data_IF_083963372152
#
_entry.id   IF_083963372152
#
_cell.length_a   1.000
_cell.length_b   1.000
_cell.length_c   1.000
_cell.angle_alpha   90.00
_cell.angle_beta   90.00
_cell.angle_gamma   90.00
#
_symmetry.space_group_name_H-M   'P 1'
#
loop_
_entity.id
_entity.type
_entity.pdbx_description
1 polymer ?
#
# COMPACT_ATOMS: atom_id res chain seq x y z
N UNK A 1 -5.30 -0.49 7.82
CA UNK A 1 -6.04 -0.98 8.90
C UNK A 1 -5.32 -0.11 10.44
N UNK A 2 -4.35 -0.20 10.37
CA UNK A 2 -3.72 0.59 11.62
C UNK A 2 -3.30 1.94 11.55
N UNK A 3 -3.31 2.71 10.70
CA UNK A 3 -3.60 3.99 10.35
C UNK A 3 -4.48 4.37 10.61
N UNK A 4 -5.53 3.22 10.16
CA UNK A 4 -7.75 3.55 10.50
C UNK A 4 -7.21 3.83 12.16
N UNK A 5 -7.36 2.89 12.54
CA UNK A 5 -7.71 2.73 13.92
C UNK A 5 -6.58 4.13 15.32
N UNK A 6 -5.43 4.28 14.66
CA UNK A 6 -5.18 5.77 15.47
C UNK A 6 -5.57 6.67 14.87
N UNK A 7 -5.52 7.25 13.46
CA UNK A 7 -5.95 8.31 13.14
C UNK A 7 -7.90 8.87 12.87
N UNK A 8 -8.27 7.91 12.60
CA UNK A 8 -9.25 8.15 11.85
C UNK A 8 -10.41 7.73 13.32
N UNK A 9 -9.97 6.47 14.28
CA UNK A 9 -10.76 6.25 15.56
C UNK A 9 -10.07 6.56 16.25
N UNK A 10 -8.82 7.18 16.43
CA UNK A 10 -8.49 7.76 17.34
C UNK A 10 -8.66 6.35 19.00
N UNK A 11 -8.60 5.21 18.28
CA UNK A 11 -8.34 3.92 19.49
C UNK A 11 -7.27 4.26 20.60
N UNK A 12 -6.33 4.87 20.30
CA UNK A 12 -5.57 5.19 21.64
C UNK A 12 -5.79 5.91 22.48
N UNK A 13 -7.00 6.58 22.27
CA UNK A 13 -7.44 7.67 23.28
C UNK A 13 -8.61 7.13 24.33
N UNK A 14 -9.14 6.09 23.87
CA UNK A 14 -10.52 5.27 24.07
C UNK A 14 -10.07 3.89 24.59
N UNK A 15 -10.14 3.80 26.06
CA UNK A 15 -9.70 2.28 26.71
C UNK A 15 -11.24 1.75 26.24
N UNK A 16 -11.98 1.69 25.89
CA UNK A 16 -13.74 0.73 25.38
C UNK A 16 -13.50 1.07 24.12
N UNK A 17 -12.52 1.05 23.18
CA UNK A 17 -12.25 1.00 21.44
C UNK A 17 -12.88 -0.60 21.19
N UNK A 18 -13.24 -0.59 20.47
CA UNK A 18 -14.37 -1.82 19.90
C UNK A 18 -12.81 -2.13 18.75
N UNK A 19 -12.24 -1.51 18.46
CA UNK A 19 -11.22 -1.93 18.01
C UNK A 19 -9.58 -0.89 18.61
N UNK A 20 -9.33 -1.69 19.42
CA UNK A 20 -8.00 -0.91 20.10
C UNK A 20 -6.52 -1.08 18.96
N UNK A 21 -5.66 0.27 19.21
CA UNK A 21 -4.75 -0.01 18.91
C UNK A 21 -3.85 -1.08 19.68
N UNK A 22 -3.62 -2.03 19.55
CA UNK A 22 -2.57 -3.28 19.73
C UNK A 22 -1.23 -2.69 19.58
N UNK A 23 -0.73 -1.46 20.05
CA UNK A 23 0.69 -1.28 20.07
C UNK A 23 1.22 -2.49 21.30
N UNK A 24 2.44 -3.29 20.66
CA UNK A 24 3.27 -3.67 21.66
C UNK A 24 4.82 -2.49 21.83
N UNK A 25 5.72 -3.23 22.63
CA UNK A 25 6.71 -2.50 22.83
C UNK A 25 7.93 -2.83 21.94
N UNK A 26 7.87 -3.98 20.72
CA UNK A 26 8.87 -3.72 19.12
C UNK A 26 8.18 -4.22 18.31
N UNK A 27 7.60 -2.48 17.66
CA UNK A 27 6.84 -2.67 16.51
C UNK A 27 7.91 -3.18 15.13
N UNK A 28 7.51 -4.06 14.06
CA UNK A 28 8.35 -4.14 12.67
C UNK A 28 7.12 -3.69 11.75
N UNK A 29 7.40 -2.50 10.57
CA UNK A 29 7.12 -2.80 9.97
C UNK A 29 7.29 -2.73 8.03
N UNK A 30 6.60 -3.41 7.49
CA UNK A 30 7.06 -4.35 6.20
C UNK A 30 6.56 -3.05 5.41
N UNK A 31 7.42 -2.73 4.64
CA UNK A 31 7.79 -1.71 3.62
C UNK A 31 8.55 -0.50 3.11
N UNK A 32 8.47 -0.03 2.20
CA UNK A 32 9.15 0.92 1.94
C UNK A 32 8.81 2.19 1.49
N UNK A 33 6.84 2.45 1.31
CA UNK A 33 6.46 3.64 0.98
C UNK A 33 6.17 4.86 1.63
N UNK A 34 5.29 5.81 1.44
CA UNK A 34 4.58 7.02 2.54
C UNK A 34 3.93 6.01 3.78
N UNK A 35 3.56 4.84 3.64
CA UNK A 35 2.39 4.38 3.93
C UNK A 35 2.92 3.69 5.25
N UNK A 36 4.16 3.01 5.09
CA UNK A 36 5.13 2.23 5.98
C UNK A 36 5.63 3.42 6.46
N UNK A 37 6.32 4.36 6.34
CA UNK A 37 6.78 5.48 7.16
C UNK A 37 5.58 5.44 8.00
N UNK A 38 4.05 6.04 7.62
CA UNK A 38 3.62 6.77 8.70
C UNK A 38 3.13 5.84 9.64
N UNK A 39 2.80 4.69 9.26
CA UNK A 39 2.91 3.45 10.09
C UNK A 39 4.04 3.37 11.15
N UNK A 40 5.46 3.14 11.01
CA UNK A 40 6.02 2.94 12.11
C UNK A 40 6.19 4.62 13.03
N UNK A 41 6.55 4.95 12.49
CA UNK A 41 6.36 6.81 12.86
C UNK A 41 5.17 6.88 13.94
N UNK A 42 4.21 6.26 13.35
CA UNK A 42 2.89 6.52 14.61
C UNK A 42 3.14 5.49 15.60
N UNK A 43 3.48 4.03 15.19
CA UNK A 43 3.37 3.50 15.94
C UNK A 43 4.60 4.02 17.30
N UNK A 44 5.67 4.56 16.90
CA UNK A 44 6.82 5.32 17.79
C UNK A 44 6.01 6.56 18.56
N UNK A 45 5.22 6.67 17.78
CA UNK A 45 4.29 8.10 18.61
C UNK A 45 2.90 7.88 20.34
N UNK A 46 2.72 6.63 19.40
CA UNK A 46 1.93 6.50 20.63
C UNK A 46 2.31 4.77 21.47
N UNK A 47 3.56 5.29 21.32
CA UNK A 47 4.26 4.35 22.70
C UNK A 47 5.17 3.30 22.23
N UNK A 48 5.22 2.75 21.33
CA UNK A 48 6.25 1.26 20.94
C UNK A 48 7.71 2.09 21.44
N UNK A 49 8.37 1.26 22.08
CA UNK A 49 9.91 1.59 22.78
C UNK A 49 10.79 1.06 21.81
N UNK A 50 10.40 -0.23 20.81
CA UNK A 50 11.12 -0.05 19.52
C UNK A 50 10.90 -0.31 17.98
N UNK A 51 11.15 0.75 17.16
CA UNK A 51 10.04 0.37 16.28
C UNK A 51 11.41 0.24 14.59
N UNK A 52 10.73 -0.64 14.04
CA UNK A 52 11.88 -0.95 12.52
C UNK A 52 11.14 -0.95 11.51
N UNK A 53 11.41 -0.57 10.48
CA UNK A 53 10.83 -1.24 8.75
C UNK A 53 12.32 -1.98 8.11
N UNK A 54 11.26 -3.00 7.84
CA UNK A 54 11.77 -3.84 7.29
C UNK A 54 11.96 -4.08 5.69
N UNK A 55 13.07 -3.53 4.57
CA UNK A 55 12.52 -3.50 3.29
C UNK A 55 13.53 -4.57 2.51
N UNK A 56 12.73 -4.85 1.16
CA UNK A 56 13.28 -6.07 0.44
C UNK A 56 14.77 -5.10 -0.05
N UNK A 57 15.02 -3.88 -0.36
CA UNK A 57 15.77 -3.12 -1.05
C UNK A 57 16.99 -2.43 -0.49
N UNK A 58 17.16 -1.35 -0.92
CA UNK A 58 18.36 -0.64 -0.19
C UNK A 58 17.75 1.13 -0.40
N UNK A 59 18.24 1.71 0.69
CA UNK A 59 17.68 3.04 1.12
C UNK A 59 17.23 4.06 -0.51
N UNK A 60 18.63 3.90 -1.52
CA UNK A 60 18.01 4.46 -2.16
C UNK A 60 16.74 3.98 -3.76
N UNK A 61 16.28 2.89 -2.96
CA UNK A 61 15.49 2.45 -4.14
C UNK A 61 14.11 2.17 -3.22
N UNK A 62 14.05 3.20 -2.24
CA UNK A 62 12.95 3.48 -1.48
C UNK A 62 11.80 4.25 -1.86
N UNK A 63 10.31 4.24 -2.35
CA UNK A 63 9.85 4.86 -3.02
C UNK A 63 9.05 6.29 -1.74
N UNK A 64 9.17 6.07 -0.39
CA UNK A 64 9.16 7.00 0.31
C UNK A 64 9.65 8.06 0.01
N UNK A 65 9.36 9.48 0.08
CA UNK A 65 9.99 10.53 0.47
C UNK A 65 11.41 10.83 1.08
N UNK A 66 12.25 11.28 0.79
CA UNK A 66 13.33 11.64 1.53
C UNK A 66 13.11 12.04 2.76
N UNK A 67 12.72 13.32 2.89
CA UNK A 67 12.21 13.50 4.16
C UNK A 67 11.68 12.75 5.18
N UNK A 68 10.38 12.42 5.10
CA UNK A 68 9.82 11.35 5.10
C UNK A 68 10.78 10.25 6.15
N UNK A 69 11.43 9.72 4.99
CA UNK A 69 12.81 8.83 5.64
C UNK A 69 13.87 9.34 7.10
N UNK A 70 14.15 10.48 6.58
CA UNK A 70 15.02 11.23 7.53
C UNK A 70 14.07 11.65 8.86
N UNK A 71 13.20 12.38 9.04
CA UNK A 71 12.36 12.53 10.13
C UNK A 71 11.69 11.17 10.91
N UNK A 72 11.55 10.14 9.88
CA UNK A 72 11.58 8.48 10.72
C UNK A 72 12.86 8.23 11.54
N UNK A 73 13.94 8.64 10.78
CA UNK A 73 15.71 8.47 11.22
C UNK A 73 15.38 8.97 12.62
N UNK A 74 15.52 10.54 12.45
CA UNK A 74 15.12 11.71 13.77
C UNK A 74 14.45 11.36 15.01
N UNK A 75 13.31 10.52 14.89
CA UNK A 75 12.36 9.91 15.33
C UNK A 75 12.88 8.70 16.25
N UNK A 76 14.10 8.00 15.84
CA UNK A 76 14.48 7.02 16.16
C UNK A 76 14.10 5.50 15.41
N UNK A 77 13.31 5.90 14.75
CA UNK A 77 13.07 4.52 13.52
C UNK A 77 14.43 3.78 13.41
N UNK A 78 14.60 2.29 13.48
CA UNK A 78 15.59 1.89 12.98
C UNK A 78 15.09 1.21 10.96
N UNK A 79 16.42 1.00 10.56
CA UNK A 79 15.96 0.68 9.44
C UNK A 79 16.43 -1.06 8.50
N UNK A 80 16.03 -1.54 8.68
CA UNK A 80 16.56 -2.92 8.09
C UNK A 80 16.38 -3.50 6.64
N UNK A 81 17.86 -2.94 5.78
CA UNK A 81 17.63 -2.62 4.37
C UNK A 81 17.87 -4.31 3.51
N UNK A 82 17.75 -4.35 2.82
CA UNK A 82 17.53 -5.85 1.76
C UNK A 82 17.50 -7.20 2.94
N UNK A 83 15.81 -7.09 2.93
CA UNK A 83 15.44 -8.00 4.18
C UNK A 83 14.04 -8.01 3.57
N UNK A 84 13.69 -9.74 3.15
CA UNK A 84 12.51 -9.81 2.62
C UNK A 84 12.04 -10.67 3.79
N UNK A 85 10.73 -10.66 4.83
CA UNK A 85 9.57 -11.01 5.35
C UNK A 85 9.62 -12.66 4.62
N UNK A 86 9.91 -13.38 5.55
CA UNK A 86 9.32 -15.04 5.07
C UNK A 86 8.38 -15.56 5.92
N UNK A 87 7.92 -15.32 7.16
CA UNK A 87 6.84 -15.20 8.12
C UNK A 87 6.77 -14.56 9.22
N UNK A 88 5.60 -14.56 9.80
CA UNK A 88 5.15 -14.13 10.86
C UNK A 88 5.00 -15.01 12.08
N UNK A 89 6.42 -15.52 12.69
CA UNK A 89 6.10 -16.37 14.47
C UNK A 89 5.03 -15.93 14.76
N UNK A 90 4.53 -16.96 16.35
CA UNK A 90 3.58 -16.67 17.45
C UNK A 90 3.76 -17.53 18.24
N UNK A 91 3.36 -17.61 19.43
CA UNK A 91 3.31 -18.39 20.00
C UNK A 91 1.86 -19.44 20.28
N UNK A 92 1.82 -19.91 21.56
CA UNK A 92 0.42 -20.75 21.93
C UNK A 92 -0.83 -19.88 21.53
N UNK A 93 -0.42 -18.75 22.10
CA UNK A 93 -1.70 -18.20 22.63
C UNK A 93 -1.63 -17.10 21.50
N UNK A 94 -1.56 -17.64 20.11
CA UNK A 94 -1.71 -16.51 18.90
C UNK A 94 -1.22 -15.39 19.26
N UNK A 95 0.18 -14.60 19.91
CA UNK A 95 0.45 -13.63 19.52
C UNK A 95 2.14 -13.56 18.99
N UNK A 96 2.03 -12.26 18.38
CA UNK A 96 3.48 -12.60 17.66
C UNK A 96 4.56 -12.29 18.55
N UNK A 97 5.76 -13.29 17.89
CA UNK A 97 7.18 -13.10 18.97
C UNK A 97 8.41 -12.87 18.28
N UNK A 98 8.01 -12.72 16.49
CA UNK A 98 9.25 -12.35 15.51
C UNK A 98 8.61 -12.26 13.93
N UNK A 99 9.60 -11.80 13.68
CA UNK A 99 9.09 -11.56 12.36
C UNK A 99 10.40 -12.32 11.16
N UNK A 100 10.67 -14.04 10.94
CA UNK A 100 11.36 -14.27 10.17
C UNK A 100 11.58 -13.95 8.99
N UNK A 101 12.80 -13.49 8.53
CA UNK A 101 13.23 -12.73 7.20
C UNK A 101 14.50 -13.72 6.84
N UNK A 102 14.79 -12.99 5.31
CA UNK A 102 15.83 -13.73 4.59
C UNK A 102 16.84 -12.59 4.05
N UNK A 103 17.94 -12.31 4.33
CA UNK A 103 18.90 -11.10 3.98
C UNK A 103 18.61 -11.35 1.72
N UNK A 104 19.28 -10.15 1.63
CA UNK A 104 18.85 -9.98 -0.06
C UNK A 104 20.38 -9.44 -0.51
N UNK A 105 20.54 -9.99 -1.91
CA UNK A 105 21.18 -9.01 -2.48
C UNK A 105 20.87 -8.71 -3.81
N UNK A 106 21.36 -7.52 -4.51
CA UNK A 106 20.37 -6.68 -5.33
C UNK A 106 20.70 -7.36 -7.03
N UNK A 107 19.79 -7.59 -7.92
CA UNK A 107 20.25 -8.18 -8.83
C UNK A 107 20.20 -7.02 -9.77
N UNK A 108 19.81 -7.39 -11.04
CA UNK A 108 19.42 -6.59 -12.15
C UNK A 108 18.00 -5.75 -12.18
N UNK A 109 17.61 -4.87 -12.68
CA UNK A 109 16.46 -4.33 -12.34
C UNK A 109 15.14 -4.98 -12.66
N UNK A 110 13.61 -5.15 -12.03
CA UNK A 110 12.57 -5.39 -12.35
C UNK A 110 12.02 -4.67 -13.35
N UNK A 111 10.53 -5.32 -13.40
CA UNK A 111 9.51 -4.53 -14.16
C UNK A 111 9.05 -3.33 -13.89
N UNK A 112 9.60 -2.52 -12.55
CA UNK A 112 9.56 -1.42 -11.83
C UNK A 112 10.51 -0.53 -12.17
N UNK A 113 12.16 -0.93 -13.04
CA UNK A 113 13.27 -0.55 -12.93
C UNK A 113 14.17 -0.01 -11.77
N UNK A 114 13.15 -0.90 -11.03
CA UNK A 114 14.15 -0.72 -9.65
C UNK A 114 15.01 -2.24 -9.55
N UNK A 115 16.10 -2.70 -8.64
CA UNK A 115 16.94 -3.72 -8.27
C UNK A 115 15.76 -4.69 -8.17
N UNK A 116 16.07 -5.88 -8.32
CA UNK A 116 15.45 -7.12 -8.33
C UNK A 116 16.16 -7.31 -6.70
N UNK A 117 15.22 -7.86 -5.80
CA UNK A 117 15.70 -8.50 -4.32
C UNK A 117 16.13 -10.11 -4.56
N UNK A 118 17.14 -10.39 -4.23
CA UNK A 118 17.20 -11.76 -4.83
C UNK A 118 17.89 -12.44 -3.15
N UNK A 119 16.62 -13.44 -2.97
CA UNK A 119 17.54 -13.98 -1.18
C UNK A 119 18.32 -14.95 -1.25
N UNK A 120 19.14 -14.32 -0.43
CA UNK A 120 20.96 -14.95 -0.18
C UNK A 120 20.35 -16.47 0.65
N UNK A 121 20.48 -17.75 0.11
CA UNK A 121 20.50 -18.88 0.97
C UNK A 121 21.47 -19.28 1.90
N UNK A 122 20.34 -19.57 3.03
CA UNK A 122 21.19 -19.80 4.64
C UNK A 122 21.34 -18.34 5.31
N UNK A 123 20.88 -17.22 5.06
CA UNK A 123 20.78 -16.11 5.84
C UNK A 123 19.66 -15.83 6.32
N UNK A 124 18.61 -16.95 6.93
CA UNK A 124 17.93 -16.57 7.24
C UNK A 124 18.33 -16.43 9.39
N UNK A 125 17.25 -15.48 9.65
CA UNK A 125 16.94 -14.85 11.13
C UNK A 125 15.64 -14.59 11.18
N UNK A 126 15.64 -14.23 12.76
CA UNK A 126 14.53 -13.91 13.32
C UNK A 126 14.55 -12.61 13.90
N UNK A 127 13.59 -11.68 13.52
CA UNK A 127 13.60 -9.71 14.72
C UNK A 127 12.60 -10.24 15.39
N UNK A 128 13.05 -10.11 16.73
CA UNK A 128 12.33 -10.20 17.59
C UNK A 128 11.64 -8.88 17.65
N UNK A 129 9.88 -9.51 17.58
CA UNK A 129 8.69 -8.28 17.49
C UNK A 129 7.61 -9.11 18.29
N UNK A 130 6.80 -8.00 18.81
CA UNK A 130 5.29 -8.69 19.36
C UNK A 130 4.09 -7.89 18.23
N UNK A 131 4.54 -6.86 17.36
CA UNK A 131 3.44 -6.35 16.53
C UNK A 131 4.24 -6.55 15.07
N UNK A 132 3.15 -6.74 14.24
CA UNK A 132 4.09 -6.51 12.71
C UNK A 132 3.21 -5.53 12.24
N UNK A 133 3.21 -4.91 11.08
CA UNK A 133 2.07 -3.64 10.44
C UNK A 133 2.98 -4.21 8.57
N UNK A 134 1.88 -4.55 8.15
CA UNK A 134 2.05 -5.17 6.37
C UNK A 134 1.66 -3.46 5.89
N UNK A 135 2.89 -2.99 5.20
CA UNK A 135 3.10 -1.68 4.32
C UNK A 135 3.19 -2.06 3.02
N UNK A 136 3.41 -3.38 2.10
CA UNK A 136 3.26 -3.28 0.95
C UNK A 136 2.68 -3.00 -0.11
N UNK A 137 1.69 -1.96 -0.08
CA UNK A 137 0.74 -1.44 -0.73
C UNK A 137 -0.98 -1.79 -1.34
N UNK A 138 -1.79 -1.69 -1.70
CA UNK A 138 -2.90 -2.42 -1.94
C UNK A 138 -3.06 -2.99 -3.77
N UNK A 139 -4.21 -3.50 -4.04
CA UNK A 139 -4.10 -3.77 -5.05
C UNK A 139 -5.76 -3.55 -5.48
N UNK A 140 -6.11 -3.57 -6.48
CA UNK A 140 -7.52 -3.64 -7.13
C UNK A 140 -8.46 -4.65 -6.67
N UNK A 141 -9.56 -4.58 -5.78
CA UNK A 141 -10.21 -5.27 -5.20
C UNK A 141 -11.29 -6.46 -6.49
N UNK A 142 -10.49 -7.48 -6.51
CA UNK A 142 -10.76 -8.44 -7.19
C UNK A 142 -12.50 -8.88 -7.73
N UNK A 143 -13.07 -8.42 -6.65
CA UNK A 143 -14.75 -9.00 -6.59
C UNK A 143 -15.17 -7.96 -7.18
N UNK A 144 -14.97 -6.99 -7.63
CA UNK A 144 -15.96 -6.02 -8.60
C UNK A 144 -15.02 -7.24 -10.15
N UNK A 145 -13.93 -7.15 -10.67
CA UNK A 145 -13.51 -7.47 -11.67
C UNK A 145 -13.80 -9.12 -11.96
N UNK A 146 -14.19 -9.78 -11.20
CA UNK A 146 -14.83 -11.05 -11.06
C UNK A 146 -16.18 -10.90 -11.18
N UNK A 147 -17.11 -10.34 -10.57
CA UNK A 147 -18.57 -10.10 -11.13
C UNK A 147 -18.97 -9.35 -12.01
N UNK A 148 -17.96 -9.08 -12.90
CA UNK A 148 -17.96 -7.84 -14.16
C UNK A 148 -17.05 -8.37 -15.31
N UNK A 149 -17.00 -9.70 -15.42
CA UNK A 149 -15.47 -9.91 -16.33
C UNK A 149 -15.63 -9.28 -17.67
N UNK A 150 -16.64 -8.67 -17.65
CA UNK A 150 -16.57 -8.01 -19.83
C UNK A 150 -15.57 -6.51 -19.36
N UNK A 151 -15.44 -5.98 -18.00
CA UNK A 151 -14.70 -5.55 -18.05
C UNK A 151 -12.90 -5.27 -18.12
N UNK A 152 -12.75 -4.59 -19.08
CA UNK A 152 -11.41 -4.27 -19.82
C UNK A 152 -10.04 -3.95 -18.36
N UNK A 153 -9.09 -4.87 -18.02
CA UNK A 153 -8.20 -4.76 -16.98
C UNK A 153 -7.13 -4.40 -18.04
N UNK A 154 -6.05 -3.32 -17.23
CA UNK A 154 -4.51 -3.52 -17.76
C UNK A 154 -4.02 -4.52 -17.46
N UNK A 155 -2.65 -4.68 -17.79
CA UNK A 155 -1.88 -5.95 -17.24
C UNK A 155 -1.37 -5.69 -15.69
N UNK A 156 -1.56 -4.93 -15.34
CA UNK A 156 -2.02 -4.52 -13.69
C UNK A 156 -2.92 -5.27 -13.13
N UNK A 157 -3.93 -5.35 -13.52
CA UNK A 157 -5.21 -5.36 -13.10
C UNK A 157 -6.01 -4.27 -12.68
N UNK A 158 -5.58 -3.04 -13.47
CA UNK A 158 -6.43 -1.86 -12.93
C UNK A 158 -7.59 -1.88 -14.15
N UNK A 159 -8.72 -1.13 -13.88
CA UNK A 159 -9.78 -0.91 -15.08
C UNK A 159 -8.75 -0.43 -16.09
N UNK A 160 -9.36 -0.15 -17.65
CA UNK A 160 -9.38 0.14 -18.44
C UNK A 160 -9.88 1.65 -19.13
N UNK A 161 -10.34 2.96 -18.74
CA UNK A 161 -11.00 3.90 -18.52
C UNK A 161 -10.27 4.58 -19.80
N UNK A 162 -11.17 5.80 -20.36
CA UNK A 162 -11.00 6.70 -21.73
C UNK A 162 -10.22 8.04 -20.88
N UNK A 163 -10.22 9.00 -21.15
CA UNK A 163 -9.58 9.95 -21.09
C UNK A 163 -10.63 11.17 -20.63
N UNK A 164 -11.79 10.46 -20.67
CA UNK A 164 -13.47 10.91 -20.07
C UNK A 164 -13.50 10.14 -19.18
N UNK A 165 -13.16 9.10 -18.73
CA UNK A 165 -13.52 8.04 -17.80
C UNK A 165 -14.32 6.92 -18.19
N UNK A 166 -14.63 6.66 -19.04
CA UNK A 166 -15.93 5.87 -19.87
C UNK A 166 -15.02 4.35 -20.03
N UNK A 167 -15.35 3.49 -19.53
CA UNK A 167 -14.61 2.16 -19.65
C UNK A 167 -15.22 1.64 -20.78
N UNK A 168 -14.82 0.57 -21.19
CA UNK A 168 -14.98 -0.26 -22.96
C UNK A 168 -16.87 -0.96 -22.63
N UNK A 169 -17.50 -0.77 -21.47
CA UNK A 169 -18.56 -0.47 -21.18
C UNK A 169 -19.22 0.49 -21.02
N UNK A 170 -20.54 0.78 -22.20
CA UNK A 170 -21.19 2.28 -22.25
C UNK A 170 -21.93 2.47 -21.22
N UNK A 171 -21.98 3.98 -20.78
CA UNK A 171 -22.07 4.11 -19.36
C UNK A 171 -21.96 3.44 -18.45
N UNK A 172 -21.01 3.22 -17.92
CA UNK A 172 -20.05 2.71 -17.14
C UNK A 172 -18.27 3.63 -17.08
N UNK A 173 -18.23 4.26 -16.13
CA UNK A 173 -17.40 5.31 -15.54
C UNK A 173 -16.47 4.98 -14.63
N UNK A 174 -15.07 4.69 -14.49
CA UNK A 174 -14.28 4.56 -14.00
C UNK A 174 -13.35 5.70 -13.53
N UNK A 175 -12.64 6.01 -11.97
CA UNK A 175 -11.77 6.73 -11.97
C UNK A 175 -10.92 7.00 -10.73
N UNK A 176 -9.79 7.14 -10.42
CA UNK A 176 -9.03 7.15 -9.40
C UNK A 176 -8.23 5.91 -9.25
N UNK A 177 -7.95 5.38 -8.33
CA UNK A 177 -7.08 4.65 -7.79
C UNK A 177 -7.67 2.94 -8.51
N UNK A 178 -8.79 2.90 -8.74
CA UNK A 178 -8.96 1.77 -9.58
C UNK A 178 -8.85 1.48 -11.18
N UNK A 179 -8.06 2.78 -11.22
CA UNK A 179 -7.82 2.82 -12.97
C UNK A 179 -6.36 3.40 -12.71
N UNK A 180 -5.73 4.10 -11.66
CA UNK A 180 -4.73 4.57 -11.88
C UNK A 180 -3.33 3.99 -11.27
N UNK A 181 -3.74 2.70 -10.14
CA UNK A 181 -3.29 2.06 -9.27
C UNK A 181 -3.74 3.49 -7.97
N UNK A 182 -2.56 3.18 -6.68
CA UNK A 182 -2.45 3.85 -5.76
C UNK A 182 -2.35 4.86 -5.53
N UNK A 183 -2.90 6.41 -6.08
CA UNK A 183 -2.05 7.83 -6.07
C UNK A 183 -2.82 8.28 -5.17
N UNK A 184 -2.37 10.02 -5.15
CA UNK A 184 -3.01 10.85 -4.65
C UNK A 184 -4.86 11.34 -4.81
N UNK A 185 -4.94 11.45 -3.16
CA UNK A 185 -6.14 11.91 -3.02
C UNK A 185 -7.07 12.73 -4.16
N UNK A 186 -5.61 13.96 -4.45
CA UNK A 186 -5.96 15.31 -5.09
C UNK A 186 -6.51 14.60 -7.05
N UNK A 187 -5.46 13.78 -7.18
CA UNK A 187 -5.63 13.24 -8.62
C UNK A 187 -6.82 11.97 -8.45
N UNK A 188 -7.43 11.85 -7.36
CA UNK A 188 -8.40 11.00 -7.58
C UNK A 188 -10.04 12.36 -7.44
N UNK A 189 -9.77 12.83 -6.72
CA UNK A 189 -10.56 14.43 -6.84
C UNK A 189 -10.61 14.65 -7.88
N UNK A 190 -9.33 15.17 -8.67
CA UNK A 190 -10.02 15.55 -10.36
C UNK A 190 -10.61 14.60 -11.03
N UNK A 191 -9.90 13.55 -10.89
CA UNK A 191 -10.56 12.00 -11.81
C UNK A 191 -12.48 12.51 -11.68
N UNK A 192 -12.70 12.23 -9.94
CA UNK A 192 -14.36 12.42 -10.35
C UNK A 192 -15.02 13.82 -10.83
N UNK A 193 -14.14 14.80 -10.48
CA UNK A 193 -14.88 16.32 -11.25
C UNK A 193 -14.88 15.97 -12.52
N UNK A 194 -14.05 15.32 -13.21
CA UNK A 194 -13.71 14.86 -14.88
C UNK A 194 -14.86 14.47 -15.27
N UNK A 195 -14.82 13.26 -14.71
CA UNK A 195 -15.44 12.09 -14.62
C UNK A 195 -17.42 12.85 -14.34
N UNK A 196 -17.50 13.19 -13.49
CA UNK A 196 -19.13 13.87 -13.38
C UNK A 196 -19.31 14.78 -14.26
N UNK A 197 -18.36 15.61 -14.85
CA UNK A 197 -18.92 16.05 -16.21
C UNK A 197 -19.26 15.52 -17.78
N UNK A 198 -18.28 14.47 -17.85
CA UNK A 198 -18.81 13.03 -18.49
C UNK A 198 -19.28 12.50 -18.44
N UNK A 199 -20.36 12.32 -17.40
CA UNK A 199 -21.89 11.54 -17.14
C UNK A 199 -23.18 12.43 -17.68
N UNK A 200 -22.57 13.72 -16.88
CA UNK A 200 -23.70 14.78 -17.45
C UNK A 200 -23.78 14.79 -19.07
N UNK A 201 -22.81 15.15 -20.04
CA UNK A 201 -22.75 15.04 -21.13
C UNK A 201 -23.38 13.56 -21.71
N UNK A 202 -22.54 12.77 -21.16
CA UNK A 202 -23.51 11.13 -21.49
C UNK A 202 -25.12 11.11 -21.25
N UNK A 203 -25.25 11.72 -20.40
CA UNK A 203 -26.98 12.02 -20.08
C UNK A 203 -27.68 12.61 -20.37
N UNK A 204 -27.30 13.59 -21.24
CA UNK A 204 -27.79 14.49 -22.40
C UNK A 204 -27.58 14.22 -23.41
N UNK A 205 -26.97 13.21 -24.16
CA UNK A 205 -26.70 12.65 -25.32
C UNK A 205 -25.78 13.61 -26.04
N UNK A 206 -25.30 13.94 -25.72
CA UNK A 206 -24.13 15.18 -26.15
C UNK A 206 -22.60 14.37 -26.13
N UNK A 207 -22.28 14.11 -27.09
CA UNK A 207 -21.48 12.91 -27.61
C UNK A 207 -20.48 12.73 -26.40
N UNK A 208 -20.55 11.60 -26.04
CA UNK A 208 -18.96 11.24 -24.65
C UNK A 208 -19.22 9.77 -26.03
N UNK A 209 -18.81 9.52 -26.99
CA UNK A 209 -18.55 7.89 -27.45
C UNK A 209 -17.36 6.98 -26.83
N UNK A 210 -17.36 5.90 -26.70
CA UNK A 210 -16.31 5.46 -25.77
C UNK A 210 -15.14 5.65 -27.42
N UNK A 211 -13.75 5.82 -27.14
CA UNK A 211 -13.06 5.70 -28.49
C UNK A 211 -12.40 4.24 -28.28
N UNK A 212 -13.23 4.02 -29.43
CA UNK A 212 -12.51 2.50 -29.86
C UNK A 212 -13.91 1.26 -30.42
N UNK A 213 -14.74 2.12 -31.31
CA UNK A 213 -15.72 1.47 -31.86
C UNK A 213 -15.94 1.83 -33.08
N UNK A 214 -14.34 1.24 -34.47
CA UNK A 214 -14.67 1.52 -35.83
C UNK A 214 -15.63 -0.07 -35.72
N UNK A 215 -17.21 0.50 -36.46
CA UNK A 215 -17.46 -0.85 -37.24
C UNK A 215 -16.84 -1.29 -38.68
#
# INVERSE_FOLDING_TARGET
EYLTRVNLMQAYAFPDADAPVLHGESVVVIGGGNVAIDAVRTARRVGAAQTSIVYRRNRPEMPARVEEIRHAEEEGVSFEFQVSPIAIEGNADRCVTGLRCVDNALGGPDGSGRRAPVPIDGSERVIPCDTVVVAVGTRANPLLTSSSPDLALSERGYLVADEHGMTNLPGVFAGGDIVRGSATVILAMGDGKRIAGAIDDYLRGTSVRPSGTSL
#
